data_IF_286248832095
#
_entry.id   IF_286248832095
#
_cell.length_a   1.000
_cell.length_b   1.000
_cell.length_c   1.000
_cell.angle_alpha   90.00
_cell.angle_beta   90.00
_cell.angle_gamma   90.00
#
_symmetry.space_group_name_H-M   'P 1'
#
loop_
_entity.id
_entity.type
_entity.pdbx_description
1 polymer ?
#
# COMPACT_ATOMS: atom_id res chain seq x y z
N UNK A 1 48.58 42.39 5.20
CA UNK A 1 47.10 41.79 4.75
C UNK A 1 46.91 39.95 3.77
N UNK A 2 46.85 39.23 4.80
CA UNK A 2 46.92 37.87 4.34
C UNK A 2 45.50 36.99 5.49
N UNK A 3 45.39 37.70 6.62
CA UNK A 3 44.83 36.72 7.76
C UNK A 3 43.07 36.88 7.41
N UNK A 4 42.42 37.58 6.55
CA UNK A 4 41.26 37.80 6.29
C UNK A 4 40.55 36.68 5.22
N UNK A 5 41.25 36.30 4.04
CA UNK A 5 40.82 34.94 3.21
C UNK A 5 40.54 33.49 4.07
N UNK A 6 41.31 33.19 4.90
CA UNK A 6 41.56 32.13 5.65
C UNK A 6 39.73 31.74 6.24
N UNK A 7 39.41 32.84 6.73
CA UNK A 7 37.96 32.55 7.34
C UNK A 7 36.92 32.60 6.40
N UNK A 8 36.54 32.96 5.28
CA UNK A 8 35.43 32.47 4.63
C UNK A 8 35.10 31.12 3.97
N UNK A 9 36.50 30.35 3.83
CA UNK A 9 36.28 29.42 3.57
C UNK A 9 35.30 28.63 3.96
N UNK A 10 35.73 28.18 5.69
CA UNK A 10 34.90 27.38 6.44
C UNK A 10 32.79 27.60 6.60
N UNK A 11 33.06 28.88 6.61
CA UNK A 11 31.45 29.49 6.46
C UNK A 11 30.84 29.16 5.23
N UNK A 12 31.06 29.17 4.10
CA UNK A 12 30.71 28.33 2.95
C UNK A 12 30.32 27.63 2.45
N UNK A 13 31.22 26.33 3.43
CA UNK A 13 30.62 24.87 3.61
C UNK A 13 29.71 24.56 4.37
N UNK A 14 29.55 24.83 5.52
CA UNK A 14 28.64 25.25 6.71
C UNK A 14 27.20 25.47 6.23
N UNK A 15 26.86 26.62 5.28
CA UNK A 15 26.15 26.76 4.46
C UNK A 15 25.35 25.84 3.45
N UNK A 16 26.47 25.47 2.63
CA UNK A 16 26.42 24.46 1.93
C UNK A 16 25.26 22.99 2.44
N UNK A 17 25.94 22.85 3.67
CA UNK A 17 25.47 21.48 4.02
C UNK A 17 24.04 21.64 4.99
N UNK A 18 23.24 22.82 4.88
CA UNK A 18 22.59 22.92 5.41
C UNK A 18 20.64 22.50 4.37
N UNK A 19 20.74 22.22 3.29
CA UNK A 19 20.20 21.91 2.84
C UNK A 19 20.02 20.19 2.55
N UNK A 20 19.72 19.70 3.44
CA UNK A 20 18.61 18.47 3.50
C UNK A 20 17.62 18.38 4.37
N UNK A 21 16.22 19.55 4.58
CA UNK A 21 15.13 18.93 5.13
C UNK A 21 14.55 18.15 4.07
N UNK A 22 15.16 16.68 4.58
CA UNK A 22 14.09 15.56 4.92
C UNK A 22 13.30 16.09 5.57
N UNK A 23 12.02 16.43 4.43
CA UNK A 23 10.87 16.51 4.89
C UNK A 23 10.38 14.80 5.61
N UNK A 24 10.56 14.92 6.63
CA UNK A 24 10.32 13.34 7.24
C UNK A 24 8.40 14.10 7.23
N UNK A 25 8.11 13.41 6.52
CA UNK A 25 6.55 13.37 6.32
C UNK A 25 6.82 12.20 7.35
N UNK A 26 5.85 12.94 8.71
CA UNK A 26 5.12 11.74 9.64
C UNK A 26 3.86 11.50 8.90
N UNK A 27 4.08 10.94 7.94
CA UNK A 27 3.21 9.99 7.28
C UNK A 27 3.32 8.95 8.57
N UNK A 28 1.73 9.25 8.79
CA UNK A 28 1.22 8.39 9.82
C UNK A 28 1.44 6.86 9.34
N UNK A 29 2.05 6.02 10.22
CA UNK A 29 2.92 4.48 10.06
C UNK A 29 1.13 4.11 8.75
N UNK A 30 1.18 3.81 7.67
CA UNK A 30 -0.07 3.42 6.63
C UNK A 30 1.24 2.56 6.06
N UNK A 31 1.43 1.91 6.69
CA UNK A 31 1.89 0.41 5.83
C UNK A 31 1.19 0.24 4.66
N UNK A 32 2.44 -0.17 3.80
CA UNK A 32 1.65 0.47 2.37
C UNK A 32 0.01 -1.05 2.09
N UNK A 33 -1.07 -0.48 1.64
CA UNK A 33 -2.11 -1.51 1.80
C UNK A 33 -1.28 -2.06 0.11
N UNK A 34 -0.87 -3.52 0.27
CA UNK A 34 -0.50 -4.69 -0.04
C UNK A 34 -1.69 -5.70 -0.62
N UNK A 35 -2.34 -5.34 -1.87
CA UNK A 35 -3.02 -6.31 -2.43
C UNK A 35 -2.70 -7.47 -3.16
N UNK A 36 -2.94 -8.79 -2.81
CA UNK A 36 -2.57 -9.91 -3.88
C UNK A 36 -3.70 -10.72 -4.40
N UNK A 37 -4.06 -11.20 -5.70
CA UNK A 37 -5.06 -11.55 -6.51
C UNK A 37 -4.78 -13.01 -6.88
N UNK A 38 -5.20 -14.14 -6.65
CA UNK A 38 -5.01 -15.60 -6.79
C UNK A 38 -6.37 -16.03 -7.64
N UNK A 39 -5.94 -16.83 -8.91
CA UNK A 39 -7.23 -17.66 -9.10
C UNK A 39 -7.29 -19.14 -8.22
N UNK A 40 -8.39 -19.47 -8.23
CA UNK A 40 -8.23 -20.87 -6.90
C UNK A 40 -8.87 -21.83 -8.05
N UNK A 41 -8.21 -22.73 -8.05
CA UNK A 41 -8.49 -24.14 -8.63
C UNK A 41 -8.75 -25.76 -7.72
N UNK A 42 -9.87 -26.30 -8.03
CA UNK A 42 -11.04 -26.15 -8.85
C UNK A 42 -12.26 -24.63 -8.83
N UNK A 43 -11.91 -24.20 -10.00
CA UNK A 43 -13.36 -23.00 -9.76
C UNK A 43 -14.33 -23.31 -9.23
N UNK A 44 -14.95 -22.53 -8.40
CA UNK A 44 -16.47 -23.18 -7.81
C UNK A 44 -17.32 -23.10 -9.15
N UNK A 45 -18.43 -23.83 -9.25
CA UNK A 45 -20.01 -23.68 -10.45
C UNK A 45 -20.93 -23.47 -9.32
N UNK A 46 -21.57 -22.81 -9.78
CA UNK A 46 -21.96 -21.61 -10.85
C UNK A 46 -20.56 -20.71 -10.76
N UNK A 47 -19.98 -20.59 -11.40
CA UNK A 47 -18.57 -18.65 -11.62
C UNK A 47 -19.70 -17.86 -11.64
N UNK A 48 -20.43 -17.22 -10.06
CA UNK A 48 -20.55 -15.66 -10.01
C UNK A 48 -19.81 -14.95 -9.03
N UNK A 49 -20.14 -13.50 -8.74
CA UNK A 49 -19.11 -12.79 -7.70
C UNK A 49 -19.59 -13.58 -6.42
N UNK A 50 -20.52 -14.10 -6.03
CA UNK A 50 -20.98 -14.34 -4.79
C UNK A 50 -20.54 -15.65 -4.37
N UNK A 51 -20.77 -16.40 -5.14
CA UNK A 51 -19.98 -17.88 -4.85
C UNK A 51 -18.47 -17.81 -4.68
N UNK A 52 -17.78 -17.11 -5.92
CA UNK A 52 -16.54 -16.37 -5.81
C UNK A 52 -16.02 -15.98 -4.46
N UNK A 53 -16.62 -14.85 -4.01
CA UNK A 53 -16.40 -14.15 -2.75
C UNK A 53 -16.31 -16.01 -1.35
N UNK A 54 -17.81 -16.19 -1.18
CA UNK A 54 -17.79 -17.09 -0.28
C UNK A 54 -16.15 -18.80 -0.24
N UNK A 55 -16.04 -18.71 -2.04
CA UNK A 55 -15.50 -19.84 -1.95
C UNK A 55 -13.90 -19.06 -1.64
N UNK A 56 -13.49 -17.84 -1.85
CA UNK A 56 -12.50 -17.37 -1.36
C UNK A 56 -11.94 -17.04 0.17
N UNK A 57 -13.52 -16.47 0.94
CA UNK A 57 -13.50 -16.46 2.25
C UNK A 57 -13.39 -17.77 2.67
N UNK A 58 -13.70 -18.88 2.39
CA UNK A 58 -13.36 -20.34 2.91
C UNK A 58 -12.18 -20.85 2.86
N UNK A 59 -11.22 -20.35 1.59
CA UNK A 59 -10.16 -21.01 1.49
C UNK A 59 -8.95 -20.19 2.10
N UNK A 60 -9.23 -18.51 1.74
CA UNK A 60 -7.97 -17.92 2.70
C UNK A 60 -8.30 -17.09 4.18
N UNK A 61 -9.50 -16.83 4.18
CA UNK A 61 -10.33 -16.20 5.28
C UNK A 61 -10.70 -14.44 4.90
N UNK A 62 -11.88 -14.21 6.16
CA UNK A 62 -12.40 -13.31 6.02
C UNK A 62 -11.56 -11.63 5.53
N UNK A 63 -12.26 -10.55 4.75
CA UNK A 63 -11.70 -9.55 3.99
C UNK A 63 -11.35 -10.51 2.82
N UNK A 64 -11.34 -11.20 1.99
CA UNK A 64 -11.29 -11.50 1.05
C UNK A 64 -12.36 -10.97 0.00
N UNK A 65 -11.93 -10.70 -1.42
CA UNK A 65 -13.40 -10.46 -2.49
C UNK A 65 -12.74 -11.49 -3.30
N UNK A 66 -13.83 -11.87 -3.87
CA UNK A 66 -13.78 -12.79 -4.93
C UNK A 66 -14.67 -12.69 -6.29
N UNK A 67 -14.27 -12.31 -7.33
CA UNK A 67 -14.52 -12.17 -8.96
C UNK A 67 -14.30 -13.40 -9.06
N UNK A 68 -16.14 -13.66 -10.43
CA UNK A 68 -15.84 -14.80 -11.50
C UNK A 68 -15.35 -13.95 -12.50
N UNK A 69 -13.92 -13.93 -13.13
CA UNK A 69 -13.48 -14.26 -14.01
C UNK A 69 -13.47 -14.91 -15.27
N UNK A 70 -13.44 -14.99 -16.47
CA UNK A 70 -12.87 -15.93 -17.71
C UNK A 70 -12.22 -16.99 -17.28
N UNK A 71 -11.09 -17.27 -16.40
CA UNK A 71 -9.76 -18.29 -15.93
C UNK A 71 -10.40 -18.73 -14.64
N UNK A 72 -11.53 -18.32 -14.18
CA UNK A 72 -12.29 -19.15 -12.93
C UNK A 72 -12.44 -17.92 -11.70
N UNK A 73 -12.96 -18.26 -10.93
CA UNK A 73 -12.40 -17.34 -9.26
C UNK A 73 -11.22 -16.43 -9.05
N UNK A 74 -11.33 -15.34 -9.19
CA UNK A 74 -10.57 -14.49 -8.65
C UNK A 74 -10.56 -14.18 -7.73
N UNK A 75 -9.85 -14.52 -6.23
CA UNK A 75 -9.72 -14.21 -5.28
C UNK A 75 -8.35 -12.63 -5.02
N UNK A 76 -9.41 -11.73 -4.51
CA UNK A 76 -8.22 -11.04 -3.85
C UNK A 76 -8.02 -10.50 -2.65
N UNK A 77 -7.00 -10.09 -1.80
CA UNK A 77 -7.03 -9.86 -0.59
C UNK A 77 -6.18 -8.96 -0.07
N UNK A 78 -6.21 -8.33 0.62
CA UNK A 78 -4.97 -7.45 0.63
C UNK A 78 -4.50 -7.21 2.49
N UNK A 79 -3.34 -6.77 2.97
CA UNK A 79 -3.15 -6.68 3.88
C UNK A 79 -3.13 -5.34 4.55
N UNK A 80 -3.78 -4.79 5.56
CA UNK A 80 -4.13 -3.55 6.35
C UNK A 80 -5.42 -2.81 5.23
N UNK A 81 -6.40 -3.98 4.95
CA UNK A 81 -7.71 -3.34 4.39
C UNK A 81 -8.34 -2.34 5.25
N UNK A 82 -7.99 -1.05 4.70
CA UNK A 82 -8.90 -0.05 5.79
C UNK A 82 -10.46 -0.79 6.03
N UNK A 83 -10.70 -0.43 7.44
CA UNK A 83 -11.91 -0.90 7.77
C UNK A 83 -13.43 -0.52 7.38
N UNK A 84 -13.73 -1.07 6.53
CA UNK A 84 -14.79 -1.41 5.34
C UNK A 84 -15.97 -0.35 5.82
N UNK A 85 -15.61 1.22 5.53
CA UNK A 85 -16.80 2.01 6.04
C UNK A 85 -18.09 1.38 5.34
N UNK A 86 -18.72 0.86 6.16
CA UNK A 86 -20.33 0.58 5.59
C UNK A 86 -20.47 1.90 5.16
N UNK A 87 -20.75 1.93 3.67
CA UNK A 87 -21.40 2.92 3.05
C UNK A 87 -22.69 3.03 3.31
N UNK A 88 -23.65 3.14 4.21
CA UNK A 88 -24.89 3.92 4.41
C UNK A 88 -25.39 4.74 3.28
N UNK A 89 -25.37 4.45 2.51
CA UNK A 89 -26.06 5.31 1.22
C UNK A 89 -27.43 4.98 0.85
N UNK A 90 -28.20 5.81 0.96
CA UNK A 90 -28.35 7.11 1.86
C UNK A 90 -29.15 7.12 3.05
#
# INVERSE_FOLDING_TARGET
>A
MRCTQMLLLPIAFLVLSSDVIMEASAGIGIDPISCMSNIIQPSPKPCNNQTCRKACVERIGYGTEGECVTKGCKCTYCTNWPPRQSTNEP
#
